data_IF_235692585820
#
_entry.id   IF_235692585820
#
_cell.length_a   1.000
_cell.length_b   1.000
_cell.length_c   1.000
_cell.angle_alpha   90.00
_cell.angle_beta   90.00
_cell.angle_gamma   90.00
#
_symmetry.space_group_name_H-M   'P 1'
#
loop_
_entity.id
_entity.type
_entity.pdbx_description
1 polymer ?
#
# COMPACT_ATOMS: atom_id res chain seq x y z
N UNK A 1 -1.88 1.62 -4.35
CA UNK A 1 -0.74 0.45 -4.75
C UNK A 1 0.22 0.48 -3.34
N UNK A 2 -0.18 -0.73 -1.81
CA UNK A 2 0.95 -0.85 -1.39
C UNK A 2 1.95 -1.99 -1.34
N UNK A 3 2.88 -2.04 -1.83
CA UNK A 3 4.18 -2.54 -2.18
C UNK A 3 4.83 -3.52 -0.97
N UNK A 4 4.90 -4.30 -0.27
CA UNK A 4 6.03 -4.81 0.71
C UNK A 4 7.05 -5.74 -0.23
N UNK A 5 8.20 -4.74 -0.05
CA UNK A 5 9.46 -4.91 -0.60
C UNK A 5 10.12 -6.05 -0.18
N UNK A 6 9.98 -6.88 0.95
CA UNK A 6 9.97 -8.24 1.27
C UNK A 6 9.22 -9.52 0.69
N UNK A 7 8.24 -9.23 0.32
CA UNK A 7 7.38 -10.40 -0.11
C UNK A 7 8.23 -11.08 -1.12
N UNK A 8 7.81 -12.50 -1.31
CA UNK A 8 8.25 -13.15 -2.46
C UNK A 8 9.32 -12.96 -3.46
N UNK A 9 10.55 -13.11 -2.97
CA UNK A 9 11.86 -13.50 -3.72
C UNK A 9 12.56 -12.12 -3.77
N UNK A 10 12.35 -10.91 -2.71
CA UNK A 10 12.47 -9.90 -2.96
C UNK A 10 12.59 -8.72 -4.11
N UNK A 11 11.54 -8.78 -5.19
CA UNK A 11 11.09 -8.49 -6.22
C UNK A 11 10.60 -7.25 -6.07
N UNK A 12 10.12 -7.10 -4.82
CA UNK A 12 9.21 -5.41 -4.79
C UNK A 12 9.64 -4.03 -5.18
N UNK A 13 11.20 -3.86 -4.83
CA UNK A 13 11.49 -2.75 -5.01
C UNK A 13 11.74 -2.31 -6.63
N UNK A 14 11.88 -3.53 -7.33
CA UNK A 14 11.74 -3.70 -9.10
C UNK A 14 10.27 -3.33 -9.54
N UNK A 15 9.43 -3.71 -8.78
CA UNK A 15 8.00 -3.85 -9.20
C UNK A 15 7.69 -2.50 -8.97
N UNK A 16 8.00 -1.31 -7.60
CA UNK A 16 7.56 -0.59 -7.18
C UNK A 16 8.30 0.40 -7.90
N UNK A 17 9.84 0.53 -8.47
CA UNK A 17 10.02 1.23 -9.43
C UNK A 17 9.29 1.38 -10.88
N UNK A 18 8.86 0.22 -11.48
CA UNK A 18 8.22 -0.06 -12.58
C UNK A 18 6.87 0.59 -12.41
N UNK A 19 6.06 0.63 -11.24
CA UNK A 19 4.64 1.33 -11.43
C UNK A 19 5.19 2.62 -10.42
N UNK A 20 6.25 3.25 -10.51
CA UNK A 20 6.68 4.85 -10.73
C UNK A 20 6.76 5.26 -11.73
N UNK A 21 6.85 4.57 -12.89
CA UNK A 21 7.21 4.86 -14.25
C UNK A 21 6.10 5.19 -15.05
N UNK A 22 4.61 4.18 -14.59
CA UNK A 22 3.69 4.13 -15.59
C UNK A 22 1.95 4.61 -14.94
N UNK A 23 2.47 4.41 -13.73
CA UNK A 23 1.27 5.23 -12.14
C UNK A 23 1.54 6.50 -12.16
N UNK A 24 0.48 7.31 -11.70
CA UNK A 24 0.64 8.64 -10.49
C UNK A 24 1.71 8.32 -9.34
N UNK A 25 3.43 8.76 -9.31
CA UNK A 25 3.37 8.32 -8.46
C UNK A 25 3.27 8.33 -6.69
N UNK A 26 2.15 9.58 -6.35
CA UNK A 26 1.03 9.70 -4.70
C UNK A 26 0.07 8.19 -5.22
N UNK A 27 0.44 7.48 -6.03
CA UNK A 27 -0.85 6.51 -5.85
C UNK A 27 0.45 4.93 -5.57
N UNK A 28 1.78 5.21 -5.58
CA UNK A 28 1.96 4.09 -5.11
C UNK A 28 3.24 4.28 -4.15
N UNK A 29 2.97 3.18 -3.08
CA UNK A 29 3.77 3.28 -1.64
C UNK A 29 4.40 2.02 -0.97
N UNK A 30 5.45 1.96 -0.94
CA UNK A 30 6.47 0.90 -0.25
C UNK A 30 5.83 0.74 1.39
N UNK A 31 5.59 -0.15 1.54
CA UNK A 31 5.44 -0.61 2.83
C UNK A 31 6.61 -0.77 3.90
N UNK A 32 6.73 0.50 4.10
CA UNK A 32 8.03 0.19 5.61
C UNK A 32 7.47 0.19 6.86
N UNK A 33 6.13 1.07 7.08
CA UNK A 33 5.87 0.87 9.08
C UNK A 33 4.41 1.41 8.63
N UNK A 34 3.37 1.24 9.80
CA UNK A 34 2.02 1.57 9.76
C UNK A 34 1.72 3.20 9.23
N UNK A 35 2.79 4.41 9.41
CA UNK A 35 2.53 5.35 9.22
C UNK A 35 2.30 5.41 7.82
N UNK A 36 2.93 4.49 6.98
CA UNK A 36 2.82 4.86 5.32
C UNK A 36 1.33 4.29 5.12
N UNK A 37 0.98 3.76 5.57
CA UNK A 37 -0.44 2.84 5.09
C UNK A 37 -1.10 4.40 6.02
N UNK A 38 -1.32 4.83 7.33
CA UNK A 38 -2.34 5.60 7.41
C UNK A 38 -2.28 6.82 6.86
N UNK A 39 -0.81 7.33 6.46
CA UNK A 39 -0.71 8.68 5.51
C UNK A 39 -1.31 8.54 4.00
N UNK A 40 -1.22 7.56 3.48
CA UNK A 40 -1.92 6.99 2.23
C UNK A 40 -3.53 7.24 2.07
N UNK A 41 -3.53 6.63 3.65
CA UNK A 41 -5.53 6.47 4.01
C UNK A 41 -5.70 8.16 4.10
N UNK A 42 -5.10 8.88 4.48
CA UNK A 42 -5.30 10.25 4.83
C UNK A 42 -5.25 11.11 3.35
N UNK A 43 -4.27 10.89 2.85
CA UNK A 43 -4.20 11.47 1.46
C UNK A 43 -5.55 11.39 0.73
N UNK A 44 -5.98 10.06 0.61
CA UNK A 44 -7.25 9.57 0.20
C UNK A 44 -8.72 9.84 0.54
N UNK A 45 -8.68 10.10 2.26
CA UNK A 45 -10.09 10.25 2.75
C UNK A 45 -11.49 10.59 2.29
N UNK A 46 -10.77 11.74 1.65
CA UNK A 46 -12.07 12.85 0.99
C UNK A 46 -12.83 11.63 -0.60
N UNK A 47 -12.06 10.96 -0.99
CA UNK A 47 -12.56 10.42 -2.28
C UNK A 47 -13.43 9.19 -2.27
N UNK A 48 -14.50 8.93 -2.47
CA UNK A 48 -15.39 8.44 -2.12
C UNK A 48 -15.03 6.60 -3.43
N UNK A 49 -15.41 5.90 -2.99
CA UNK A 49 -14.78 4.43 -3.44
C UNK A 49 -13.18 3.91 -4.02
N UNK A 50 -13.32 4.45 -2.89
CA UNK A 50 -11.47 3.80 -3.49
C UNK A 50 -10.75 2.43 -3.45
N UNK A 51 -10.23 2.14 -4.42
CA UNK A 51 -9.44 0.91 -4.44
C UNK A 51 -8.24 0.54 -3.79
N UNK A 52 -7.82 -0.27 -3.18
CA UNK A 52 -6.67 -0.61 -2.68
C UNK A 52 -6.33 -2.01 -3.24
N UNK A 53 -4.87 -1.99 -3.78
CA UNK A 53 -4.17 -2.94 -4.49
C UNK A 53 -3.27 -3.23 -3.64
N UNK A 54 -2.77 -4.04 -3.20
CA UNK A 54 -1.48 -4.85 -2.39
C UNK A 54 -0.83 -5.78 -3.05
N UNK A 55 0.70 -5.56 -3.14
CA UNK A 55 1.56 -6.75 -3.87
C UNK A 55 1.95 -7.20 -2.79
N UNK A 56 1.84 -8.15 -2.24
CA UNK A 56 2.18 -9.21 -0.49
C UNK A 56 1.33 -10.84 -0.63
N UNK A 57 2.36 -11.06 0.37
CA UNK A 57 1.18 -12.08 0.77
C UNK A 57 0.01 -12.11 1.97
N UNK A 58 -0.75 -12.75 2.30
CA UNK A 58 -1.35 -12.84 3.14
C UNK A 58 -1.50 -11.68 4.87
N UNK A 59 -0.43 -12.12 5.02
CA UNK A 59 0.39 -10.90 5.65
C UNK A 59 0.22 -9.68 5.93
N UNK A 60 0.22 -9.47 4.10
CA UNK A 60 0.82 -7.94 3.92
C UNK A 60 -0.56 -7.61 4.09
N UNK A 61 -1.30 -7.74 3.75
CA UNK A 61 -3.08 -8.15 3.25
C UNK A 61 -3.83 -8.27 4.73
N UNK A 62 -3.01 -8.98 5.81
CA UNK A 62 -4.09 -8.82 6.84
C UNK A 62 -3.59 -7.50 7.66
N UNK A 63 -1.97 -6.80 7.72
CA UNK A 63 -1.71 -5.28 8.21
C UNK A 63 -2.61 -4.26 7.61
N UNK A 64 -3.03 -4.25 6.47
CA UNK A 64 -3.35 -3.24 5.95
C UNK A 64 -5.01 -3.48 6.48
N UNK A 65 -5.56 -4.66 6.26
CA UNK A 65 -7.05 -4.62 7.13
C UNK A 65 -6.58 -4.55 8.26
N UNK A 66 -6.00 -4.55 8.97
CA UNK A 66 -5.81 -4.40 10.42
C UNK A 66 -5.79 -2.70 10.71
N UNK A 67 -5.31 -2.08 10.18
CA UNK A 67 -4.99 -0.54 9.79
C UNK A 67 -6.45 -0.03 9.82
N UNK A 68 -6.89 -0.62 8.52
CA UNK A 68 -8.17 -0.03 8.15
C UNK A 68 -9.42 -0.21 9.56
N UNK A 69 -9.43 -1.47 9.99
CA UNK A 69 -10.20 -1.54 11.06
C UNK A 69 -10.15 -0.61 12.25
N UNK A 70 -8.84 -0.19 12.24
CA UNK A 70 -8.59 0.85 13.65
C UNK A 70 -8.79 2.21 13.41
N UNK A 71 -8.52 2.40 11.84
CA UNK A 71 -8.62 3.78 11.38
C UNK A 71 -10.12 4.25 10.92
N UNK A 72 -11.31 3.49 10.22
CA UNK A 72 -12.42 3.54 9.81
C UNK A 72 -13.32 2.51 10.16
N UNK A 73 -13.85 2.58 11.71
CA UNK A 73 -14.21 1.02 12.29
C UNK A 73 -15.87 1.29 11.57
#
# INVERSE_FOLDING_TARGET
MFINKRSGGQVGETIYRELLKTLNPRQVFLLENNATITNALEIYSSLPNIRICVFGGDGTVGWILGCLAENYP
#
